data_IF_102476185123
#
_entry.id   IF_102476185123
#
_cell.length_a   1.000
_cell.length_b   1.000
_cell.length_c   1.000
_cell.angle_alpha   90.00
_cell.angle_beta   90.00
_cell.angle_gamma   90.00
#
_symmetry.space_group_name_H-M   'P 1'
#
loop_
_entity.id
_entity.type
_entity.pdbx_description
1 polymer ?
#
# COMPACT_ATOMS: atom_id res chain seq x y z
N UNK A 1 -2.33 -7.54 6.72
CA UNK A 1 -2.00 -6.24 6.53
C UNK A 1 -2.09 -6.17 5.08
N UNK A 2 -2.59 -5.05 4.66
CA UNK A 2 -1.76 -4.69 2.89
C UNK A 2 -0.87 -3.39 3.02
N UNK A 3 -0.83 -3.65 1.42
CA UNK A 3 0.56 -2.31 1.41
C UNK A 3 -0.79 -1.13 1.44
N UNK A 4 -0.03 -0.04 2.25
CA UNK A 4 -0.67 1.67 2.54
C UNK A 4 0.37 2.41 2.24
N UNK A 5 -0.30 3.52 2.44
CA UNK A 5 0.24 4.72 2.49
C UNK A 5 1.06 4.72 0.78
N UNK A 6 0.66 4.43 -0.42
CA UNK A 6 2.13 3.74 -1.61
C UNK A 6 2.09 5.39 -2.40
N UNK A 7 1.06 6.28 -2.06
CA UNK A 7 0.88 7.88 -2.65
C UNK A 7 1.68 8.36 -1.76
N UNK A 8 2.18 7.78 -0.92
CA UNK A 8 2.51 8.95 0.14
C UNK A 8 2.30 9.71 1.17
N UNK A 9 0.60 9.79 1.15
CA UNK A 9 -0.22 11.21 1.43
C UNK A 9 -0.49 11.23 3.01
N UNK A 10 0.13 10.27 3.55
CA UNK A 10 -0.39 10.25 5.36
C UNK A 10 1.50 10.37 5.33
N UNK A 11 2.08 11.08 4.79
CA UNK A 11 3.82 11.00 5.28
C UNK A 11 3.65 12.41 6.01
N UNK A 12 4.98 12.68 6.42
CA UNK A 12 5.60 14.12 7.25
C UNK A 12 6.85 14.49 6.43
N UNK A 13 7.21 15.46 6.32
CA UNK A 13 8.31 15.81 5.33
C UNK A 13 9.67 15.68 6.76
N UNK A 14 10.40 14.97 6.12
CA UNK A 14 11.64 14.58 6.51
C UNK A 14 11.68 13.38 7.55
N UNK A 15 10.68 12.90 7.55
CA UNK A 15 10.33 11.56 7.94
C UNK A 15 10.20 10.09 7.21
N UNK A 16 10.55 9.07 7.59
CA UNK A 16 10.22 7.90 7.00
C UNK A 16 8.85 7.90 6.38
N UNK A 17 8.38 7.32 5.25
CA UNK A 17 6.25 7.41 5.09
C UNK A 17 6.38 6.17 6.14
N UNK A 18 4.87 6.28 6.52
CA UNK A 18 4.46 5.31 7.52
C UNK A 18 4.27 4.45 6.62
N UNK A 19 4.67 3.22 7.69
CA UNK A 19 4.80 2.12 6.92
C UNK A 19 5.63 1.26 6.01
N UNK A 20 6.51 2.19 5.47
CA UNK A 20 7.84 2.35 4.67
C UNK A 20 9.21 1.73 5.88
N UNK A 21 9.98 1.05 5.19
CA UNK A 21 11.55 0.67 6.50
C UNK A 21 12.31 0.50 5.39
N UNK A 22 13.58 1.27 6.01
CA UNK A 22 15.03 1.08 5.52
C UNK A 22 15.18 0.47 7.06
N UNK A 23 16.44 -0.51 6.45
CA UNK A 23 17.10 -1.48 7.69
C UNK A 23 18.32 -0.95 8.58
N UNK A 24 18.78 -0.88 9.88
CA UNK A 24 19.82 -0.75 10.39
C UNK A 24 20.95 -0.55 9.69
N UNK A 25 21.05 -1.92 8.92
CA UNK A 25 22.78 -2.16 8.08
C UNK A 25 22.76 -1.08 7.31
N UNK A 26 21.68 -0.52 6.51
CA UNK A 26 22.13 0.10 5.30
C UNK A 26 21.98 1.32 5.58
N UNK A 27 21.44 2.02 6.75
CA UNK A 27 21.50 3.70 7.17
C UNK A 27 23.22 3.47 8.04
N UNK A 28 23.73 2.29 8.52
CA UNK A 28 25.16 2.48 9.10
C UNK A 28 26.02 2.31 7.57
N UNK A 29 25.64 1.87 6.54
CA UNK A 29 25.95 1.77 5.32
C UNK A 29 25.71 3.66 4.43
N UNK A 30 25.16 4.11 5.27
CA UNK A 30 25.08 5.96 5.22
C UNK A 30 23.82 5.85 4.19
N UNK A 31 23.05 5.07 3.60
CA UNK A 31 21.84 5.24 3.21
C UNK A 31 20.33 5.77 4.32
N UNK A 32 19.68 6.91 3.69
CA UNK A 32 18.59 7.13 4.66
C UNK A 32 17.50 7.46 3.17
N UNK A 33 16.29 7.29 4.21
CA UNK A 33 14.81 7.16 3.61
C UNK A 33 13.89 8.27 4.32
N UNK A 34 13.46 9.13 3.41
CA UNK A 34 12.19 10.06 4.07
C UNK A 34 11.28 10.82 2.79
N UNK A 35 10.30 11.39 3.57
CA UNK A 35 9.31 11.50 2.91
C UNK A 35 9.58 13.53 2.13
N UNK A 36 9.37 13.48 1.42
CA UNK A 36 9.81 14.75 0.57
C UNK A 36 8.62 15.43 -0.03
N UNK A 37 8.77 16.91 0.15
CA UNK A 37 7.95 18.23 -0.47
C UNK A 37 8.41 18.64 -2.20
N UNK A 38 9.78 18.21 -2.28
CA UNK A 38 10.39 19.10 -3.36
C UNK A 38 10.05 19.02 -4.83
N UNK A 39 9.18 18.12 -5.14
CA UNK A 39 8.74 18.03 -6.45
C UNK A 39 7.57 18.56 -6.56
N UNK A 40 6.97 18.73 -5.33
CA UNK A 40 5.26 19.08 -5.51
C UNK A 40 4.74 20.61 -5.29
N UNK A 41 3.87 20.85 -6.28
CA UNK A 41 3.18 22.04 -6.33
C UNK A 41 1.96 21.94 -5.82
N UNK A 42 1.26 20.79 -4.91
CA UNK A 42 0.49 21.12 -4.63
C UNK A 42 0.21 19.50 -3.19
N UNK A 43 1.03 19.94 -2.11
CA UNK A 43 1.18 19.56 -1.11
C UNK A 43 1.59 17.47 -0.96
N UNK A 44 1.83 17.45 -1.98
CA UNK A 44 1.89 15.80 -1.67
C UNK A 44 3.24 15.29 -1.27
N UNK A 45 3.19 14.22 -0.85
CA UNK A 45 4.96 13.65 -0.04
C UNK A 45 5.23 12.66 -1.38
N UNK A 46 7.04 12.53 -1.26
CA UNK A 46 7.23 11.84 -2.30
C UNK A 46 8.47 11.08 -1.59
N UNK A 47 8.71 9.73 -1.61
CA UNK A 47 9.61 8.96 -0.76
C UNK A 47 11.08 9.11 -1.92
N UNK A 48 12.06 10.04 -0.97
CA UNK A 48 13.34 10.16 -1.09
C UNK A 48 14.35 9.08 -0.51
N UNK A 49 15.02 8.91 -1.34
CA UNK A 49 16.46 7.58 -0.65
C UNK A 49 17.67 8.48 -1.20
N UNK A 50 18.88 8.37 -0.03
CA UNK A 50 19.93 9.52 0.01
C UNK A 50 20.79 8.68 0.30
N UNK A 51 21.81 9.23 -0.04
CA UNK A 51 23.31 8.62 0.69
C UNK A 51 23.86 9.40 1.57
N UNK A 52 23.93 10.13 2.63
CA UNK A 52 24.74 10.93 3.25
C UNK A 52 25.98 10.57 3.31
N UNK A 53 27.06 11.30 3.41
CA UNK A 53 28.52 11.26 3.39
C UNK A 53 29.10 11.49 4.82
N UNK A 54 27.90 11.79 5.62
CA UNK A 54 28.18 12.00 7.37
C UNK A 54 28.31 10.80 7.90
N UNK A 55 27.87 9.41 7.44
CA UNK A 55 28.01 8.52 8.43
C UNK A 55 28.97 7.12 8.07
N UNK A 56 30.07 7.19 6.86
CA UNK A 56 30.44 6.58 6.75
C UNK A 56 31.70 6.18 7.72
N UNK A 57 31.89 5.84 8.68
CA UNK A 57 33.32 4.96 9.37
C UNK A 57 33.89 4.31 8.14
N UNK A 58 32.52 3.05 7.66
CA UNK A 58 33.41 1.82 6.74
C UNK A 58 33.65 1.75 5.51
N UNK A 59 33.31 3.23 4.53
CA UNK A 59 34.04 3.26 3.26
C UNK A 59 34.95 3.66 2.99
N UNK A 60 35.95 3.75 3.66
CA UNK A 60 37.29 4.20 3.54
C UNK A 60 38.17 2.79 2.93
N UNK A 61 37.83 1.84 2.82
CA UNK A 61 38.36 0.40 2.30
C UNK A 61 37.65 0.23 0.99
N UNK A 62 38.05 0.77 -0.01
CA UNK A 62 37.67 0.45 -1.12
C UNK A 62 38.26 -1.20 -2.08
N UNK A 63 38.57 -1.81 -1.10
CA UNK A 63 39.47 -3.25 -1.80
C UNK A 63 38.90 -4.53 -1.17
N UNK A 64 37.36 -4.61 -0.02
CA UNK A 64 36.46 -5.24 0.04
C UNK A 64 35.15 -5.29 -1.04
N UNK A 65 34.88 -6.90 -1.15
CA UNK A 65 33.83 -7.37 -2.04
C UNK A 65 32.24 -6.25 -1.65
N UNK A 66 32.37 -6.27 -0.17
CA UNK A 66 31.24 -5.44 0.46
C UNK A 66 31.20 -3.95 0.21
N UNK A 67 32.59 -3.57 -0.48
CA UNK A 67 32.06 -2.22 -0.91
C UNK A 67 31.73 -2.42 -2.45
N UNK A 68 31.36 -3.31 -3.18
CA UNK A 68 30.73 -3.41 -4.41
C UNK A 68 29.41 -3.81 -4.38
N UNK A 69 29.49 -3.77 -2.96
CA UNK A 69 27.70 -3.70 -3.09
C UNK A 69 27.12 -2.67 -2.17
N UNK A 70 27.07 -1.31 -2.14
CA UNK A 70 26.73 -0.44 -1.29
C UNK A 70 25.18 -0.07 -2.09
N UNK A 71 24.44 -0.56 -1.19
CA UNK A 71 23.13 -0.65 -1.70
C UNK A 71 22.20 -0.16 -0.36
N UNK A 72 21.37 0.71 -0.83
CA UNK A 72 20.26 1.23 0.47
C UNK A 72 18.70 0.43 -0.29
N UNK A 73 18.29 -0.20 0.88
CA UNK A 73 16.70 -0.94 0.37
C UNK A 73 15.84 -0.34 1.34
N UNK A 74 14.79 0.51 0.79
CA UNK A 74 13.64 0.69 1.24
C UNK A 74 12.61 0.19 0.73
N UNK A 75 11.61 -0.09 1.96
CA UNK A 75 10.58 -1.28 1.72
C UNK A 75 9.35 -1.31 2.50
N UNK A 76 8.23 -1.84 2.02
CA UNK A 76 7.01 -2.15 2.89
C UNK A 76 7.06 -3.29 2.82
N UNK A 77 6.41 -4.61 4.12
CA UNK A 77 6.32 -5.70 4.46
C UNK A 77 4.61 -5.87 4.34
N UNK A 78 4.50 -7.05 3.96
CA UNK A 78 2.52 -7.21 4.40
C UNK A 78 2.19 -8.67 4.20
N UNK A 79 1.03 -8.87 4.83
CA UNK A 79 0.26 -10.03 4.15
C UNK A 79 0.40 -11.09 2.70
N UNK A 80 0.78 -11.73 2.44
CA UNK A 80 0.57 -12.45 1.40
C UNK A 80 -1.20 -12.65 0.72
N UNK A 81 -1.54 -13.56 1.75
CA UNK A 81 -3.26 -13.46 1.72
C UNK A 81 -3.87 -13.26 0.67
N UNK A 82 -4.25 -12.63 0.02
CA UNK A 82 -4.56 -12.11 -0.62
C UNK A 82 -4.10 -12.21 -2.21
N UNK A 83 -2.77 -12.25 -2.59
CA UNK A 83 -2.16 -12.42 -3.56
C UNK A 83 -1.42 -13.53 -3.62
N UNK A 84 -1.47 -14.83 -2.66
CA UNK A 84 -1.06 -16.04 -2.80
C UNK A 84 -1.60 -16.78 -4.30
N UNK A 85 -0.98 -17.60 -5.24
CA UNK A 85 -1.00 -17.66 -6.55
C UNK A 85 -1.39 -16.66 -7.93
N UNK A 86 -1.28 -15.42 -7.29
CA UNK A 86 -1.52 -14.33 -8.44
C UNK A 86 -0.25 -14.33 -8.92
N UNK A 87 -0.16 -13.63 -10.39
CA UNK A 87 0.77 -12.35 -10.82
C UNK A 87 0.28 -11.07 -9.85
N UNK A 88 1.24 -10.16 -9.68
CA UNK A 88 0.96 -9.05 -9.10
C UNK A 88 2.04 -8.12 -9.63
N UNK A 89 1.79 -6.69 -9.76
CA UNK A 89 2.40 -5.70 -10.93
C UNK A 89 2.37 -4.64 -9.69
N UNK A 90 3.95 -4.52 -9.34
CA UNK A 90 4.66 -3.34 -8.45
C UNK A 90 5.00 -2.07 -9.76
N UNK A 91 4.34 -0.78 -9.28
CA UNK A 91 5.24 0.27 -10.37
C UNK A 91 5.09 1.49 -9.61
N UNK A 92 5.94 2.29 -10.26
CA UNK A 92 6.30 3.95 -9.10
C UNK A 92 6.32 4.96 -10.49
N UNK A 93 6.43 6.11 -10.14
CA UNK A 93 7.08 7.37 -10.73
C UNK A 93 8.25 7.61 -10.12
N UNK A 94 9.32 7.63 -11.15
CA UNK A 94 10.79 7.71 -10.62
C UNK A 94 11.44 8.93 -11.05
N UNK A 95 11.85 9.51 -10.40
CA UNK A 95 12.86 10.67 -11.06
C UNK A 95 14.32 10.48 -10.03
N UNK A 96 15.15 9.96 -11.06
CA UNK A 96 16.56 9.39 -10.63
C UNK A 96 17.55 9.63 -11.81
N UNK A 97 18.88 10.59 -11.25
CA UNK A 97 19.54 10.45 -12.43
C UNK A 97 21.04 10.24 -11.69
N UNK A 98 21.66 9.05 -12.01
CA UNK A 98 23.14 8.94 -11.67
C UNK A 98 24.16 9.44 -11.55
N UNK A 99 24.85 9.82 -10.85
CA UNK A 99 26.04 10.67 -10.63
C UNK A 99 27.29 9.54 -11.28
N UNK A 100 27.26 8.48 -10.89
CA UNK A 100 28.79 7.39 -11.58
C UNK A 100 28.16 6.08 -12.59
N UNK A 101 28.56 5.92 -13.49
CA UNK A 101 28.18 4.46 -14.35
C UNK A 101 27.67 3.27 -13.70
N UNK A 102 28.12 3.27 -12.45
CA UNK A 102 27.67 2.27 -11.77
C UNK A 102 26.33 2.52 -10.63
N UNK A 103 26.20 3.73 -10.68
CA UNK A 103 24.24 4.03 -9.69
C UNK A 103 23.48 3.72 -10.40
N UNK A 104 22.74 2.96 -9.81
CA UNK A 104 21.30 2.78 -11.02
C UNK A 104 20.07 2.46 -9.57
N UNK A 105 18.99 2.59 -9.63
CA UNK A 105 17.91 2.33 -9.09
C UNK A 105 17.07 0.94 -9.57
N UNK A 106 16.72 0.20 -8.63
CA UNK A 106 15.60 -1.28 -8.99
C UNK A 106 14.64 -1.11 -7.90
N UNK A 107 13.37 -1.38 -9.22
CA UNK A 107 12.23 -1.93 -7.73
C UNK A 107 12.20 -3.47 -7.47
N UNK A 108 11.56 -3.62 -6.58
CA UNK A 108 11.52 -4.85 -5.98
C UNK A 108 10.56 -5.68 -5.40
N UNK A 109 10.17 -7.20 -6.00
CA UNK A 109 9.30 -7.69 -4.89
C UNK A 109 9.31 -8.88 -4.74
N UNK A 110 9.62 -9.34 -3.40
CA UNK A 110 10.23 -10.41 -2.88
C UNK A 110 8.87 -11.13 -1.94
N UNK A 111 8.68 -12.32 -2.15
CA UNK A 111 7.82 -13.09 -1.58
C UNK A 111 8.41 -14.67 -0.92
N UNK A 112 8.19 -14.77 0.85
CA UNK A 112 9.09 -15.45 1.51
C UNK A 112 8.30 -15.70 2.27
N UNK A 113 8.39 -17.29 2.47
CA UNK A 113 7.66 -18.25 4.09
C UNK A 113 8.89 -18.69 4.25
N UNK A 114 9.65 -18.22 5.42
CA UNK A 114 10.60 -18.75 6.02
C UNK A 114 10.43 -20.18 6.54
N UNK A 115 8.93 -20.43 7.40
CA UNK A 115 9.09 -21.93 7.67
C UNK A 115 9.14 -22.78 6.73
N UNK A 116 8.79 -22.32 5.19
CA UNK A 116 8.76 -23.23 3.80
C UNK A 116 9.53 -23.36 3.33
N UNK A 117 10.78 -22.50 4.01
CA UNK A 117 12.29 -21.72 3.12
C UNK A 117 12.00 -21.66 2.26
N UNK A 118 10.78 -20.88 1.31
CA UNK A 118 10.79 -20.00 0.44
C UNK A 118 11.05 -18.74 0.53
N UNK A 119 11.89 -18.23 -0.62
CA UNK A 119 12.56 -16.99 -1.12
C UNK A 119 12.70 -16.60 -2.19
N UNK A 120 11.62 -15.88 -3.01
CA UNK A 120 11.49 -15.81 -4.37
C UNK A 120 11.96 -14.02 -4.50
N UNK A 121 12.38 -13.74 -5.45
CA UNK A 121 13.16 -12.47 -5.29
C UNK A 121 12.82 -11.85 -7.12
N UNK A 122 12.29 -10.47 -7.52
CA UNK A 122 12.08 -10.17 -9.00
C UNK A 122 12.62 -9.02 -8.89
N UNK A 123 13.29 -8.78 -9.91
CA UNK A 123 13.58 -6.76 -9.89
C UNK A 123 12.71 -6.52 -11.19
N UNK A 124 12.75 -5.00 -11.16
CA UNK A 124 12.49 -4.17 -12.41
C UNK A 124 13.95 -4.53 -13.52
N UNK A 125 14.04 -3.96 -14.92
CA UNK A 125 15.25 -3.26 -15.13
C UNK A 125 15.93 -2.03 -14.41
N UNK A 126 17.28 -2.05 -14.35
CA UNK A 126 18.17 -0.98 -13.87
C UNK A 126 17.42 0.47 -14.16
N UNK A 127 17.09 1.28 -13.53
CA UNK A 127 17.32 2.63 -13.88
C UNK A 127 18.29 3.64 -13.49
N UNK A 128 18.49 3.67 -14.86
CA UNK A 128 19.94 5.15 -14.67
C UNK A 128 19.78 6.33 -14.53
N UNK A 129 18.81 6.81 -15.85
CA UNK A 129 18.36 7.94 -15.30
C UNK A 129 16.95 8.08 -15.63
N UNK A 130 15.55 8.68 -15.32
CA UNK A 130 14.50 8.45 -15.25
C UNK A 130 14.17 10.42 -15.07
N UNK A 131 13.47 11.12 -15.53
CA UNK A 131 12.66 11.96 -15.12
C UNK A 131 11.31 12.05 -15.55
N UNK A 132 10.59 11.70 -13.92
CA UNK A 132 9.14 11.35 -13.84
C UNK A 132 8.75 10.08 -14.59
N UNK A 133 9.35 9.16 -15.08
CA UNK A 133 9.26 8.06 -15.74
C UNK A 133 8.47 7.01 -14.88
N UNK A 134 7.75 6.26 -15.32
CA UNK A 134 7.09 5.16 -15.09
C UNK A 134 7.70 3.63 -14.76
N UNK A 135 8.00 3.51 -14.19
CA UNK A 135 8.94 1.50 -14.25
C UNK A 135 7.88 0.90 -13.42
N UNK A 136 7.97 -0.06 -13.46
CA UNK A 136 7.26 -1.68 -13.35
C UNK A 136 7.82 -2.97 -12.63
N UNK A 137 7.75 -3.68 -11.90
CA UNK A 137 8.34 -4.94 -12.12
C UNK A 137 7.05 -6.19 -11.79
N UNK A 138 6.53 -7.48 -12.46
CA UNK A 138 5.39 -8.15 -12.13
C UNK A 138 6.54 -9.74 -11.99
N UNK A 139 5.72 -9.84 -10.61
CA UNK A 139 6.21 -11.10 -10.13
C UNK A 139 5.07 -11.83 -9.97
N UNK A 140 5.34 -13.71 -9.48
CA UNK A 140 4.11 -14.19 -9.28
C UNK A 140 4.44 -14.53 -7.86
N UNK A 141 3.05 -14.66 -6.98
CA UNK A 141 3.35 -14.67 -5.52
C UNK A 141 2.85 -16.24 -5.30
N UNK A 142 3.67 -17.05 -4.84
CA UNK A 142 3.64 -18.57 -4.81
C UNK A 142 2.67 -18.70 -3.49
N UNK A 143 2.09 -19.87 -3.89
CA UNK A 143 0.78 -20.11 -2.83
C UNK A 143 1.11 -20.59 -1.25
N UNK A 144 2.55 -20.82 -1.55
CA UNK A 144 2.86 -21.01 0.01
C UNK A 144 3.89 -19.76 1.04
N UNK A 145 3.65 -18.69 0.37
CA UNK A 145 4.26 -17.64 0.74
C UNK A 145 3.37 -17.03 2.04
N UNK A 146 4.16 -16.50 2.71
CA UNK A 146 3.37 -16.01 4.21
C UNK A 146 3.44 -14.39 4.42
N UNK A 147 4.27 -13.90 3.64
CA UNK A 147 4.81 -12.35 3.38
C UNK A 147 5.20 -12.16 1.88
N UNK A 148 4.54 -10.84 1.75
CA UNK A 148 5.28 -9.74 0.53
C UNK A 148 6.48 -9.00 1.24
N UNK A 149 7.29 -8.23 0.06
CA UNK A 149 7.95 -6.83 0.35
C UNK A 149 7.89 -6.77 -0.89
N UNK A 150 7.57 -5.28 -1.17
CA UNK A 150 7.86 -4.33 -1.99
C UNK A 150 8.65 -3.27 -2.03
N UNK A 151 9.54 -2.50 -3.00
CA UNK A 151 10.47 -1.77 -2.44
C UNK A 151 11.33 -1.17 -3.64
N UNK A 152 12.32 -0.46 -3.40
CA UNK A 152 13.02 0.33 -3.82
C UNK A 152 14.82 -0.36 -3.56
N UNK A 153 15.37 -0.80 -4.08
CA UNK A 153 17.09 -0.58 -4.12
C UNK A 153 17.76 0.02 -4.80
N UNK A 154 18.74 0.92 -4.17
CA UNK A 154 19.17 2.00 -4.42
C UNK A 154 20.85 1.44 -4.74
N UNK A 155 21.68 1.52 -5.91
CA UNK A 155 23.00 1.25 -5.57
C UNK A 155 23.70 2.41 -6.10
N UNK A 156 24.85 2.94 -5.13
CA UNK A 156 25.51 3.75 -5.64
C UNK A 156 25.37 4.66 -4.52
N UNK A 157 25.85 6.30 -4.96
CA UNK A 157 25.65 7.87 -3.95
C UNK A 157 24.30 8.80 -4.74
N UNK A 158 23.77 8.48 -5.89
CA UNK A 158 22.87 9.36 -6.17
C UNK A 158 21.67 9.45 -5.57
N UNK A 159 20.82 10.69 -5.57
CA UNK A 159 19.80 10.71 -5.08
C UNK A 159 18.34 10.22 -5.96
N UNK A 160 17.14 9.25 -5.41
CA UNK A 160 16.23 9.05 -6.03
C UNK A 160 14.57 9.44 -5.39
N UNK A 161 13.92 10.36 -6.19
CA UNK A 161 12.68 10.35 -5.73
C UNK A 161 11.58 9.33 -6.60
N UNK A 162 10.44 8.93 -5.19
CA UNK A 162 9.49 7.93 -6.11
C UNK A 162 8.42 8.60 -5.46
N UNK A 163 7.45 8.64 -6.62
CA UNK A 163 5.63 9.20 -6.40
C UNK A 163 5.06 8.02 -6.57
N UNK A 164 3.69 8.32 -6.67
CA UNK A 164 2.74 7.42 -7.27
C UNK A 164 2.65 5.58 -7.50
N UNK A 165 3.39 4.95 -6.17
CA UNK A 165 3.59 4.32 -6.22
C UNK A 165 1.69 3.08 -6.14
N UNK A 166 2.16 1.94 -6.99
CA UNK A 166 0.80 1.01 -7.05
C UNK A 166 1.33 -0.70 -7.01
N UNK A 167 0.56 -0.69 -6.01
CA UNK A 167 0.56 -3.11 -5.81
C UNK A 167 -0.66 -3.63 -6.19
N UNK A 168 -1.08 -3.94 -7.75
CA UNK A 168 -1.81 -4.52 -8.15
C UNK A 168 -2.13 -5.75 -8.50
N UNK A 169 -2.99 -7.03 -8.42
CA UNK A 169 -3.12 -8.52 -9.14
C UNK A 169 -3.25 -8.03 -10.25
N UNK A 170 -2.40 -8.50 -11.32
CA UNK A 170 -2.52 -8.83 -12.71
C UNK A 170 -3.85 -9.60 -13.06
N UNK A 171 -4.49 -8.87 -13.77
CA UNK A 171 -5.80 -9.85 -14.13
C UNK A 171 -5.57 -10.19 -15.55
N UNK A 172 -5.90 -11.64 -15.81
CA UNK A 172 -6.15 -11.47 -17.00
C UNK A 172 -7.68 -11.40 -17.94
N UNK A 173 -7.61 -10.95 -18.72
CA UNK A 173 -8.63 -10.40 -19.35
C UNK A 173 -9.75 -11.08 -19.93
N UNK A 174 -9.24 -12.33 -20.17
CA UNK A 174 -9.70 -13.16 -20.56
C UNK A 174 -11.15 -14.07 -19.29
N UNK A 175 -10.68 -13.58 -18.23
CA UNK A 175 -11.33 -14.02 -17.23
C UNK A 175 -12.62 -12.85 -17.34
N UNK A 176 -14.12 -13.39 -17.70
CA UNK A 176 -14.79 -13.11 -17.72
C UNK A 176 -15.29 -12.54 -16.33
N UNK A 177 -15.31 -11.11 -15.74
CA UNK A 177 -15.74 -10.45 -14.28
C UNK A 177 -16.90 -11.54 -14.31
N UNK A 178 -16.87 -12.26 -13.19
CA UNK A 178 -18.41 -12.63 -12.33
C UNK A 178 -19.51 -11.02 -12.61
N UNK A 179 -20.45 -12.00 -13.45
CA UNK A 179 -21.40 -11.05 -13.14
C UNK A 179 -22.30 -11.11 -12.45
N UNK A 180 -22.39 -9.53 -11.44
CA UNK A 180 -22.97 -9.53 -9.79
C UNK A 180 -24.01 -9.39 -10.27
N UNK A 181 -24.98 -10.16 -10.62
CA UNK A 181 -26.04 -10.29 -10.71
C UNK A 181 -26.97 -9.65 -9.51
N UNK A 182 -27.51 -7.89 -9.54
CA UNK A 182 -27.54 -7.27 -7.94
C UNK A 182 -29.58 -7.15 -8.22
N UNK A 183 -30.52 -7.49 -7.59
CA UNK A 183 -31.59 -7.54 -7.26
C UNK A 183 -31.96 -5.74 -7.28
N UNK A 184 -33.05 -5.25 -7.15
CA UNK A 184 -33.29 -4.06 -6.92
C UNK A 184 -32.86 -3.49 -5.19
N UNK A 185 -33.50 -4.65 -4.23
CA UNK A 185 -33.18 -4.60 -3.35
C UNK A 185 -31.54 -4.79 -2.56
N UNK A 186 -30.89 -5.57 -3.64
CA UNK A 186 -29.51 -5.64 -3.01
C UNK A 186 -28.72 -4.50 -3.23
N UNK A 187 -29.46 -3.49 -4.50
CA UNK A 187 -28.59 -2.33 -4.70
C UNK A 187 -29.54 -1.23 -3.91
N UNK A 188 -30.66 -1.37 -3.13
CA UNK A 188 -31.27 -0.58 -2.01
C UNK A 188 -29.72 -0.47 -0.95
N UNK A 189 -29.81 -2.00 -0.35
CA UNK A 189 -28.64 -2.64 0.79
C UNK A 189 -27.99 -2.14 0.59
N UNK A 190 -27.10 -1.92 -0.74
CA UNK A 190 -25.73 -1.32 -1.10
C UNK A 190 -25.58 -0.25 -0.94
N UNK A 191 -26.54 0.99 -1.27
CA UNK A 191 -26.81 2.27 -0.85
C UNK A 191 -26.75 2.54 0.62
N UNK A 192 -27.62 2.06 1.48
CA UNK A 192 -27.65 1.76 3.00
C UNK A 192 -26.24 1.92 3.50
N UNK A 193 -26.09 0.68 2.46
CA UNK A 193 -24.28 0.22 3.54
C UNK A 193 -23.30 1.59 3.67
N UNK A 194 -23.02 1.99 2.18
CA UNK A 194 -22.44 3.39 1.81
C UNK A 194 -22.71 4.88 2.41
N UNK A 195 -23.80 4.73 2.72
CA UNK A 195 -24.31 6.00 3.15
C UNK A 195 -24.04 5.57 4.58
N UNK A 196 -24.51 4.59 5.72
CA UNK A 196 -23.85 4.65 6.84
C UNK A 196 -22.36 4.47 6.99
N UNK A 197 -21.01 3.76 6.10
CA UNK A 197 -20.65 3.69 6.14
C UNK A 197 -19.68 5.12 6.14
N UNK A 198 -20.09 6.22 4.75
CA UNK A 198 -19.52 6.99 4.90
C UNK A 198 -19.66 8.20 6.14
N UNK A 199 -21.18 8.01 6.68
CA UNK A 199 -21.09 8.64 7.91
C UNK A 199 -20.44 8.72 8.87
N UNK A 200 -20.45 7.44 9.68
CA UNK A 200 -19.76 6.93 10.20
C UNK A 200 -18.11 6.85 10.56
N UNK A 201 -17.35 6.26 9.16
CA UNK A 201 -16.04 6.65 9.15
C UNK A 201 -15.79 8.08 9.38
N UNK A 202 -16.28 8.89 8.58
CA UNK A 202 -15.63 10.13 7.93
C UNK A 202 -16.26 11.52 9.04
N UNK A 203 -17.56 11.21 9.75
CA UNK A 203 -17.94 12.30 10.85
C UNK A 203 -18.60 11.86 11.87
N UNK A 204 -17.94 10.30 12.13
CA UNK A 204 -18.17 9.95 13.60
C UNK A 204 -16.84 9.88 14.23
N UNK A 205 -15.77 10.71 14.61
CA UNK A 205 -14.68 10.11 15.19
C UNK A 205 -14.41 9.60 16.19
N UNK A 206 -14.40 8.04 16.62
CA UNK A 206 -13.79 7.67 17.81
C UNK A 206 -12.70 6.97 17.28
N UNK A 207 -11.63 7.52 18.44
CA UNK A 207 -10.64 6.78 18.42
C UNK A 207 -10.01 5.39 18.05
N UNK A 208 -11.53 4.79 18.68
CA UNK A 208 -11.03 3.25 18.99
C UNK A 208 -11.54 2.21 17.43
N UNK A 209 -12.35 3.18 16.26
CA UNK A 209 -11.97 2.70 14.90
C UNK A 209 -11.06 2.83 14.03
N UNK A 210 -9.85 2.13 14.31
CA UNK A 210 -8.96 1.66 13.54
C UNK A 210 -9.45 0.87 12.18
N UNK A 211 -8.54 1.46 11.48
CA UNK A 211 -8.40 0.95 9.86
C UNK A 211 -9.03 -0.55 9.15
N UNK A 212 -8.49 -1.26 10.22
CA UNK A 212 -8.88 -2.43 9.96
C UNK A 212 -10.29 -2.71 10.12
N UNK A 213 -10.95 -2.23 11.30
CA UNK A 213 -12.40 -2.26 11.71
C UNK A 213 -12.81 -1.93 10.39
N UNK A 214 -12.52 -1.23 10.10
CA UNK A 214 -13.23 -0.36 8.62
C UNK A 214 -13.28 -1.34 7.17
N UNK A 215 -12.40 -1.93 7.49
CA UNK A 215 -12.17 -3.40 6.03
C UNK A 215 -12.95 -4.19 6.51
N UNK A 216 -13.26 -4.58 7.41
CA UNK A 216 -13.96 -5.81 7.63
C UNK A 216 -15.12 -5.48 7.83
N UNK A 217 -15.44 -4.13 8.46
CA UNK A 217 -16.76 -4.18 8.52
C UNK A 217 -17.36 -3.93 7.20
N UNK A 218 -17.03 -3.29 5.86
CA UNK A 218 -17.04 -3.59 4.65
C UNK A 218 -17.20 -4.90 3.78
N UNK A 219 -16.30 -5.83 4.45
CA UNK A 219 -16.39 -7.06 3.67
C UNK A 219 -17.81 -8.01 4.25
N UNK A 220 -17.69 -7.74 5.35
CA UNK A 220 -18.73 -8.01 6.14
C UNK A 220 -20.71 -7.99 5.61
N UNK A 221 -20.27 -6.76 5.50
CA UNK A 221 -21.45 -6.13 5.14
C UNK A 221 -22.33 -5.97 4.01
N UNK A 222 -20.99 -5.77 2.88
CA UNK A 222 -21.27 -6.03 1.75
C UNK A 222 -22.22 -7.39 0.99
N UNK A 223 -21.63 -8.64 1.94
CA UNK A 223 -22.01 -9.98 1.33
C UNK A 223 -23.33 -10.04 2.01
N UNK A 224 -23.74 -9.46 3.18
CA UNK A 224 -25.19 -9.46 4.15
C UNK A 224 -25.78 -8.44 3.22
N UNK A 225 -25.63 -7.21 2.67
CA UNK A 225 -26.37 -6.34 1.46
C UNK A 225 -26.92 -7.41 0.37
N UNK A 226 -25.92 -8.05 -0.07
CA UNK A 226 -26.34 -9.05 -0.98
C UNK A 226 -27.03 -10.35 -0.76
N UNK A 227 -27.27 -10.77 0.49
CA UNK A 227 -27.89 -11.51 0.31
C UNK A 227 -29.39 -11.56 1.03
N UNK A 228 -29.49 -10.69 2.36
CA UNK A 228 -30.68 -10.02 2.94
C UNK A 228 -31.56 -9.52 1.59
N UNK A 229 -32.96 -10.55 1.45
CA UNK A 229 -33.61 -10.03 0.31
C UNK A 229 -34.73 -8.90 0.84
N UNK A 230 -34.54 -8.54 2.35
CA UNK A 230 -35.68 -7.28 2.80
C UNK A 230 -35.03 -6.08 3.39
N UNK A 231 -34.82 -4.68 3.36
CA UNK A 231 -33.99 -3.88 3.36
C UNK A 231 -33.95 -3.53 5.15
N UNK A 232 -35.19 -3.52 5.26
CA UNK A 232 -35.72 -3.50 6.96
C UNK A 232 -34.64 -4.74 7.90
N UNK A 233 -34.59 -5.74 7.34
CA UNK A 233 -33.97 -6.79 7.76
C UNK A 233 -32.69 -6.38 8.05
N UNK A 234 -32.04 -5.62 6.94
CA UNK A 234 -30.68 -5.26 6.36
C UNK A 234 -30.12 -4.17 7.50
N UNK A 235 -31.37 -3.21 7.74
CA UNK A 235 -31.02 -2.02 8.55
C UNK A 235 -30.98 -2.73 9.45
N UNK A 236 -32.13 -2.99 10.58
CA UNK A 236 -31.73 -4.06 11.45
C UNK A 236 -30.68 -4.52 11.89
N UNK A 237 -30.25 -5.65 10.75
CA UNK A 237 -28.31 -6.24 11.44
C UNK A 237 -27.73 -4.79 11.33
N UNK A 238 -27.18 -4.20 10.06
CA UNK A 238 -26.70 -3.02 10.43
C UNK A 238 -26.48 -2.12 11.92
N UNK A 239 -28.04 -1.76 12.32
CA UNK A 239 -27.39 -1.56 13.78
C UNK A 239 -27.13 -2.36 14.46
N UNK A 240 -27.60 -3.76 14.92
CA UNK A 240 -26.85 -4.20 16.02
C UNK A 240 -25.41 -4.62 15.51
N UNK A 241 -24.93 -4.60 14.34
CA UNK A 241 -23.31 -4.73 13.73
C UNK A 241 -22.49 -3.20 14.58
N UNK A 242 -23.33 -2.40 14.31
CA UNK A 242 -22.51 -1.16 14.83
C UNK A 242 -21.98 -1.02 16.14
N UNK A 243 -24.15 -1.41 16.84
CA UNK A 243 -24.01 -0.74 18.12
C UNK A 243 -23.05 -1.58 19.05
N UNK A 244 -22.62 -2.79 18.28
CA UNK A 244 -21.58 -3.62 19.50
C UNK A 244 -20.07 -2.92 19.28
N UNK A 245 -19.80 -1.30 18.33
CA UNK A 245 -18.38 -1.18 17.75
C UNK A 245 -18.61 0.43 18.31
N UNK A 246 -20.11 1.22 18.03
CA UNK A 246 -19.95 2.37 18.23
C UNK A 246 -21.12 2.74 19.31
N UNK A 247 -20.52 3.22 20.78
CA UNK A 247 -21.78 3.29 21.74
C UNK A 247 -22.69 4.36 21.18
N UNK A 248 -24.10 4.36 21.39
CA UNK A 248 -25.22 4.99 21.08
C UNK A 248 -25.06 5.48 19.55
N UNK A 249 -24.69 4.68 18.85
CA UNK A 249 -24.87 4.22 17.69
C UNK A 249 -26.79 4.22 16.83
N UNK A 250 -27.28 5.41 16.30
CA UNK A 250 -28.62 5.22 16.06
C UNK A 250 -28.73 5.81 14.81
N UNK A 251 -29.57 4.85 14.18
CA UNK A 251 -29.61 4.88 12.37
C UNK A 251 -31.58 5.37 12.92
N UNK A 252 -31.53 6.51 12.37
CA UNK A 252 -33.48 7.32 12.77
C UNK A 252 -33.73 6.98 11.09
N UNK A 253 -35.00 6.77 10.89
CA UNK A 253 -35.61 6.78 9.81
C UNK A 253 -36.33 8.03 9.26
N UNK A 254 -35.66 9.18 8.89
CA UNK A 254 -36.41 9.87 8.49
C UNK A 254 -37.67 9.78 7.50
N UNK A 255 -38.89 9.79 7.72
CA UNK A 255 -40.32 9.31 7.28
C UNK A 255 -39.93 10.56 6.07
N UNK A 256 -39.64 10.58 5.05
CA UNK A 256 -40.60 11.86 3.73
C UNK A 256 -41.80 12.28 4.03
N UNK A 257 -41.67 13.11 5.16
CA UNK A 257 -43.69 13.41 5.17
C UNK A 257 -42.67 15.18 5.70
N UNK A 258 -42.46 15.89 4.76
CA UNK A 258 -42.86 17.31 5.29
C UNK A 258 -42.41 18.70 3.87
N UNK A 259 -42.95 18.11 2.35
CA UNK A 259 -42.82 19.01 1.65
C UNK A 259 -44.11 20.45 2.38
N UNK A 260 -43.28 21.41 2.66
CA UNK A 260 -44.23 22.59 2.52
C UNK A 260 -43.18 23.60 2.35
#
# INVERSE_FOLDING_TARGET
MHPYNLDFGFSENGSIPVGWRITDNDKKLGYIAYSTDSLSSNHYFNLKISFSKNRSIIAQNEDTEEAKEMRGVVYQTFLSDWFKGKNVKFSAKVSYKSQNPNDYLILIIQNESPSKKLYQVKYSDTIKNANNDNFSVIAHIDTNSDIIRIGFALYGNSDAIIQDCSFEPVYDASLSSPEVKLTPINLQNLKLLSHIYGVAKYFYPDSNLNFQFWENFLYKNVKDAIKIQNRDDYLSKLKDDYSKVVNNFSIIKTNEQNKF
#
